data_IF_330547046415
#
_entry.id   IF_330547046415
#
_cell.length_a   1.000
_cell.length_b   1.000
_cell.length_c   1.000
_cell.angle_alpha   90.00
_cell.angle_beta   90.00
_cell.angle_gamma   90.00
#
_symmetry.space_group_name_H-M   'P 1'
#
loop_
_entity.id
_entity.type
_entity.pdbx_description
1 polymer ?
#
# COMPACT_ATOMS: atom_id res chain seq x y z
N UNK A 1 70.57 47.84 5.17
CA UNK A 1 69.42 46.85 4.81
C UNK A 1 70.06 45.99 4.33
N UNK A 2 69.43 44.47 5.09
CA UNK A 2 70.33 43.26 4.55
C UNK A 2 69.13 42.34 3.88
N UNK A 3 69.65 42.18 2.82
CA UNK A 3 69.03 40.89 2.16
C UNK A 3 68.84 39.58 2.96
N UNK A 4 67.39 38.91 3.24
CA UNK A 4 67.55 37.68 3.70
C UNK A 4 66.96 36.64 2.58
N UNK A 5 67.90 35.98 2.63
CA UNK A 5 68.45 34.40 1.98
C UNK A 5 67.55 33.41 2.41
N UNK A 6 66.86 32.62 1.61
CA UNK A 6 66.02 31.25 2.03
C UNK A 6 67.18 30.03 1.45
N UNK A 7 67.39 29.40 2.68
CA UNK A 7 67.85 28.28 2.30
C UNK A 7 66.70 27.28 3.50
N UNK A 8 66.61 25.83 3.06
CA UNK A 8 67.33 24.46 3.85
C UNK A 8 66.34 24.14 5.02
N UNK A 9 65.48 23.43 4.53
CA UNK A 9 65.31 22.29 5.69
C UNK A 9 64.94 21.23 4.65
N UNK A 10 65.13 20.03 3.90
CA UNK A 10 65.73 18.91 4.75
C UNK A 10 64.48 18.09 5.13
N UNK A 11 64.63 16.85 4.51
CA UNK A 11 63.80 15.69 4.49
C UNK A 11 63.23 14.91 5.72
N UNK A 12 62.02 15.51 5.71
CA UNK A 12 61.61 14.08 7.03
C UNK A 12 60.92 13.27 6.38
N UNK A 13 61.60 12.36 6.89
CA UNK A 13 61.14 10.61 6.33
C UNK A 13 60.34 9.94 7.35
N UNK A 14 58.90 10.37 6.60
CA UNK A 14 57.94 9.65 7.38
C UNK A 14 57.92 8.34 7.18
N UNK A 15 58.05 7.42 8.64
CA UNK A 15 57.89 6.05 8.75
C UNK A 15 56.38 5.64 8.80
N UNK A 16 56.01 4.84 7.98
CA UNK A 16 54.43 4.26 8.35
C UNK A 16 54.24 3.58 9.45
N UNK A 17 53.09 3.79 10.45
CA UNK A 17 52.76 2.73 11.14
C UNK A 17 52.42 1.32 10.80
N UNK A 18 52.91 0.65 11.82
CA UNK A 18 52.50 -0.79 11.41
C UNK A 18 51.26 -1.42 11.17
N UNK A 19 50.96 -2.66 10.74
CA UNK A 19 49.95 -3.01 10.08
C UNK A 19 48.87 -3.77 11.43
N UNK A 20 47.87 -3.18 11.52
CA UNK A 20 46.99 -4.10 12.83
C UNK A 20 46.47 -5.65 11.95
N UNK A 21 46.77 -6.51 13.10
CA UNK A 21 46.24 -7.84 12.22
C UNK A 21 44.98 -8.22 13.24
N UNK A 22 44.24 -8.55 11.40
CA UNK A 22 43.20 -9.08 11.46
C UNK A 22 42.96 -10.60 11.84
N UNK A 23 43.25 -11.26 13.27
CA UNK A 23 42.62 -12.36 13.90
C UNK A 23 41.75 -12.88 13.45
N UNK A 24 41.04 -13.99 13.06
CA UNK A 24 39.78 -14.27 13.43
C UNK A 24 39.38 -15.30 14.39
N UNK A 25 38.76 -14.74 14.94
CA UNK A 25 38.21 -15.34 16.29
C UNK A 25 36.84 -16.21 15.73
N UNK A 26 36.29 -17.09 15.15
CA UNK A 26 34.89 -17.36 15.14
C UNK A 26 34.26 -17.83 16.21
N UNK A 27 33.98 -17.11 16.97
CA UNK A 27 33.17 -16.95 18.03
C UNK A 27 31.94 -18.06 17.71
N UNK A 28 31.73 -18.94 17.61
CA UNK A 28 30.70 -20.38 18.18
C UNK A 28 29.59 -19.99 19.32
N UNK A 29 28.25 -19.44 19.59
CA UNK A 29 26.84 -19.39 20.05
C UNK A 29 25.94 -19.46 19.34
N UNK A 30 24.99 -20.18 19.69
CA UNK A 30 23.89 -20.02 19.00
C UNK A 30 22.76 -19.32 19.60
N UNK A 31 22.15 -18.59 18.82
CA UNK A 31 21.47 -17.65 18.72
C UNK A 31 20.07 -18.03 18.16
N UNK A 32 18.99 -18.00 19.35
CA UNK A 32 17.54 -18.38 18.95
C UNK A 32 16.83 -17.66 17.83
N UNK A 33 16.19 -18.23 16.84
CA UNK A 33 15.48 -17.89 15.77
C UNK A 33 14.85 -16.63 15.97
N UNK A 34 15.17 -16.09 15.12
CA UNK A 34 14.50 -14.59 15.45
C UNK A 34 13.06 -14.67 14.65
N UNK A 35 11.72 -14.00 14.99
CA UNK A 35 10.39 -14.31 14.35
C UNK A 35 10.39 -13.78 13.17
N UNK A 36 10.07 -14.43 12.38
CA UNK A 36 9.89 -14.03 10.94
C UNK A 36 8.85 -13.62 10.42
N UNK A 37 7.97 -12.39 10.38
CA UNK A 37 7.13 -11.94 9.71
C UNK A 37 7.02 -12.05 8.09
N UNK A 38 6.55 -13.46 8.04
CA UNK A 38 6.33 -13.93 6.72
C UNK A 38 4.78 -12.93 6.02
N UNK A 39 5.36 -12.03 5.05
CA UNK A 39 4.43 -11.80 3.95
C UNK A 39 4.75 -12.82 2.57
N UNK A 40 3.74 -13.45 2.76
CA UNK A 40 3.31 -14.56 1.74
C UNK A 40 2.13 -13.88 0.48
N UNK A 41 3.37 -13.89 -0.82
CA UNK A 41 3.42 -14.17 -1.69
C UNK A 41 2.97 -14.85 -2.83
N UNK A 42 2.15 -15.54 -2.72
CA UNK A 42 1.69 -16.54 -3.53
C UNK A 42 1.87 -16.86 -4.84
N UNK A 43 2.63 -16.99 -5.49
CA UNK A 43 2.32 -16.67 -7.12
C UNK A 43 3.40 -18.34 -7.27
N UNK A 44 2.05 -18.82 -7.98
CA UNK A 44 2.32 -20.47 -8.45
C UNK A 44 2.24 -20.08 -9.84
N UNK A 45 3.64 -20.47 -10.06
CA UNK A 45 4.14 -21.03 -11.67
C UNK A 45 4.36 -22.38 -11.51
N UNK A 46 3.94 -23.68 -12.34
CA UNK A 46 4.60 -24.72 -12.65
C UNK A 46 5.49 -25.33 -13.44
N UNK A 47 6.66 -25.23 -12.92
CA UNK A 47 8.01 -25.24 -13.88
C UNK A 47 7.47 -27.06 -14.50
N UNK A 48 7.61 -27.06 -15.66
CA UNK A 48 7.67 -27.97 -16.28
C UNK A 48 9.24 -28.78 -16.84
N UNK A 49 9.65 -29.63 -16.41
CA UNK A 49 11.07 -30.39 -16.83
C UNK A 49 10.99 -30.81 -17.99
N UNK A 50 11.98 -31.19 -18.74
CA UNK A 50 12.20 -31.52 -20.37
C UNK A 50 11.93 -33.20 -20.29
N UNK A 51 11.64 -34.07 -21.38
CA UNK A 51 11.84 -35.12 -21.36
C UNK A 51 12.25 -35.44 -22.80
N UNK A 52 13.02 -36.05 -23.46
CA UNK A 52 13.13 -36.31 -24.83
C UNK A 52 12.70 -37.42 -25.37
N UNK A 53 12.33 -37.90 -26.81
CA UNK A 53 11.43 -38.55 -27.79
C UNK A 53 11.26 -39.87 -27.99
N UNK A 54 10.09 -40.19 -28.45
CA UNK A 54 10.33 -41.88 -29.27
C UNK A 54 8.85 -41.92 -30.16
N UNK A 55 9.17 -41.97 -31.49
CA UNK A 55 7.87 -42.98 -32.07
C UNK A 55 7.16 -43.85 -32.40
N UNK A 56 5.48 -43.61 -32.32
CA UNK A 56 5.01 -44.29 -33.31
C UNK A 56 3.81 -43.41 -34.02
N UNK A 57 2.91 -44.29 -35.09
CA UNK A 57 1.95 -44.09 -35.98
C UNK A 57 0.81 -44.79 -35.08
N UNK A 58 -0.14 -44.91 -36.53
CA UNK A 58 -1.51 -43.82 -36.04
C UNK A 58 -2.93 -44.87 -35.91
N UNK A 59 -3.45 -45.36 -35.46
CA UNK A 59 -5.01 -45.79 -36.15
C UNK A 59 -6.22 -45.33 -34.80
N UNK A 60 -7.75 -45.32 -35.35
CA UNK A 60 -8.80 -44.73 -34.37
C UNK A 60 -10.13 -45.24 -33.97
N UNK A 61 -10.78 -45.51 -33.32
CA UNK A 61 -12.63 -45.77 -33.07
C UNK A 61 -12.12 -45.38 -31.67
N UNK A 62 -13.77 -45.56 -31.21
CA UNK A 62 -14.90 -45.00 -30.84
C UNK A 62 -16.12 -45.00 -30.28
N UNK A 63 -16.55 -43.87 -29.59
CA UNK A 63 -18.03 -43.67 -29.11
C UNK A 63 -18.67 -44.96 -27.95
N UNK A 64 -18.59 -44.30 -26.93
CA UNK A 64 -19.67 -44.41 -25.97
C UNK A 64 -19.78 -43.55 -24.87
N UNK A 65 -20.65 -42.71 -24.52
CA UNK A 65 -22.53 -42.37 -24.14
C UNK A 65 -22.45 -43.59 -23.43
N UNK A 66 -23.05 -43.10 -22.38
CA UNK A 66 -24.02 -43.36 -21.05
C UNK A 66 -24.65 -42.06 -20.47
N UNK A 67 -25.86 -42.39 -20.25
CA UNK A 67 -27.05 -41.72 -20.14
C UNK A 67 -27.11 -41.94 -18.38
N UNK A 68 -27.54 -40.89 -17.55
CA UNK A 68 -29.13 -41.08 -16.97
C UNK A 68 -29.46 -40.44 -15.53
N UNK A 69 -30.06 -39.43 -15.31
CA UNK A 69 -31.59 -39.37 -14.63
C UNK A 69 -31.24 -39.65 -13.51
N UNK A 70 -31.72 -38.70 -11.78
CA UNK A 70 -32.53 -38.06 -11.87
C UNK A 70 -33.04 -37.92 -10.27
N UNK A 71 -33.15 -36.44 -10.14
CA UNK A 71 -34.44 -36.36 -8.74
C UNK A 71 -34.06 -36.44 -7.16
N UNK A 72 -34.94 -34.94 -6.47
CA UNK A 72 -35.21 -35.21 -5.59
C UNK A 72 -34.22 -35.54 -4.21
N UNK A 73 -34.99 -35.25 -2.90
CA UNK A 73 -36.36 -34.29 -2.39
C UNK A 73 -35.95 -34.21 -0.96
N UNK A 74 -35.86 -32.70 -0.33
CA UNK A 74 -36.48 -32.62 1.01
C UNK A 74 -37.20 -33.61 2.28
N UNK A 75 -36.46 -33.12 3.35
CA UNK A 75 -36.91 -33.64 4.49
C UNK A 75 -36.67 -32.63 5.68
N UNK A 76 -37.58 -32.50 6.51
CA UNK A 76 -37.96 -31.81 8.12
C UNK A 76 -38.22 -33.13 8.97
N UNK A 77 -37.26 -33.26 10.48
CA UNK A 77 -38.07 -33.28 11.68
C UNK A 77 -36.65 -33.09 12.94
N UNK A 78 -36.89 -33.40 14.53
CA UNK A 78 -37.65 -32.45 15.24
C UNK A 78 -37.84 -34.09 16.87
N UNK A 79 -37.36 -33.05 17.34
CA UNK A 79 -37.73 -33.82 18.70
C UNK A 79 -37.38 -32.90 19.77
N UNK A 80 -37.89 -32.43 21.22
CA UNK A 80 -38.41 -32.86 22.33
C UNK A 80 -37.58 -34.17 23.09
N UNK A 81 -37.61 -34.58 23.83
CA UNK A 81 -38.07 -33.91 25.43
C UNK A 81 -36.78 -33.52 26.27
N UNK A 82 -37.23 -32.75 27.73
CA UNK A 82 -38.37 -33.29 28.39
C UNK A 82 -38.41 -32.09 29.86
N UNK A 83 -38.70 -32.41 31.21
CA UNK A 83 -39.06 -31.29 32.35
C UNK A 83 -38.51 -32.47 33.41
N UNK A 84 -37.82 -31.89 34.39
CA UNK A 84 -37.98 -32.43 35.58
C UNK A 84 -37.71 -31.51 36.92
N UNK A 85 -38.57 -31.62 37.81
CA UNK A 85 -39.11 -29.93 38.67
C UNK A 85 -39.18 -30.80 40.64
N UNK A 86 -38.29 -29.99 41.52
CA UNK A 86 -39.11 -29.28 42.35
C UNK A 86 -38.17 -30.63 43.36
N UNK A 87 -38.40 -29.95 44.97
CA UNK A 87 -38.56 -29.19 45.81
C UNK A 87 -37.72 -29.15 47.16
N UNK A 88 -38.13 -28.50 47.89
CA UNK A 88 -38.06 -28.00 49.43
C UNK A 88 -37.22 -27.60 50.24
N UNK A 89 -36.76 -26.99 51.29
CA UNK A 89 -37.58 -25.87 51.83
C UNK A 89 -37.03 -24.90 52.87
N UNK A 90 -37.85 -24.11 53.62
CA UNK A 90 -37.47 -23.43 54.95
C UNK A 90 -36.71 -22.33 54.98
N UNK A 91 -36.82 -21.32 55.98
CA UNK A 91 -37.71 -21.12 56.57
C UNK A 91 -37.70 -19.34 57.56
N UNK A 92 -37.92 -18.47 58.14
CA UNK A 92 -37.48 -16.98 58.93
C UNK A 92 -36.84 -16.12 58.07
N UNK A 93 -37.29 -14.90 58.39
CA UNK A 93 -38.83 -14.32 59.05
C UNK A 93 -39.05 -12.92 59.63
N UNK A 94 -39.70 -12.11 59.44
CA UNK A 94 -39.77 -10.73 60.45
C UNK A 94 -39.33 -9.89 60.49
N UNK A 95 -39.39 -7.95 61.12
CA UNK A 95 -40.51 -7.78 60.75
C UNK A 95 -40.46 -6.35 60.32
N UNK A 96 -40.67 -4.79 60.16
CA UNK A 96 -41.28 -4.21 61.10
C UNK A 96 -42.55 -2.74 60.02
N UNK A 97 -43.45 -2.95 60.03
CA UNK A 97 -44.41 -2.25 59.83
C UNK A 97 -43.90 -0.42 60.24
N UNK A 98 -44.16 0.44 59.25
CA UNK A 98 -44.82 2.10 59.38
C UNK A 98 -45.70 2.21 58.47
N UNK A 99 -46.36 3.13 58.94
CA UNK A 99 -48.12 3.59 57.92
C UNK A 99 -47.75 4.87 57.16
N UNK A 100 -47.81 5.44 55.62
CA UNK A 100 -48.80 6.20 54.71
C UNK A 100 -48.77 7.67 55.69
N UNK A 101 -48.95 8.40 55.00
CA UNK A 101 -50.25 8.78 54.00
C UNK A 101 -49.83 9.55 52.34
N UNK A 102 -51.29 9.63 51.79
CA UNK A 102 -51.27 10.10 50.25
C UNK A 102 -51.27 11.38 50.34
N UNK A 103 -50.91 12.25 49.06
CA UNK A 103 -51.68 13.42 48.76
C UNK A 103 -51.03 12.95 47.10
N UNK A 104 -52.43 13.27 46.20
CA UNK A 104 -51.92 12.83 44.90
C UNK A 104 -52.07 14.84 43.99
N UNK A 105 -51.29 14.76 43.05
CA UNK A 105 -50.74 15.61 42.16
C UNK A 105 -50.84 16.91 41.88
N UNK A 106 -49.63 17.32 41.26
CA UNK A 106 -49.64 18.46 40.75
C UNK A 106 -48.33 17.66 39.58
N UNK A 107 -49.25 18.27 38.61
CA UNK A 107 -48.70 18.65 37.62
C UNK A 107 -47.28 19.68 37.08
N UNK A 108 -46.09 18.98 36.85
CA UNK A 108 -44.88 20.29 36.37
C UNK A 108 -44.34 20.00 34.82
N UNK A 109 -44.41 20.62 34.27
CA UNK A 109 -43.96 20.53 32.81
C UNK A 109 -42.28 20.52 32.91
N UNK A 110 -41.53 20.03 33.45
CA UNK A 110 -40.05 19.84 33.53
C UNK A 110 -39.95 19.14 32.52
N UNK A 111 -39.09 19.71 31.36
CA UNK A 111 -38.51 18.71 30.15
C UNK A 111 -38.25 17.78 30.93
N UNK A 112 -38.30 16.62 29.47
CA UNK A 112 -37.92 15.13 29.50
C UNK A 112 -37.05 15.16 29.56
N UNK A 113 -35.74 15.14 30.74
CA UNK A 113 -34.30 14.38 31.24
C UNK A 113 -34.59 13.04 30.89
N UNK A 114 -34.41 12.65 29.76
CA UNK A 114 -33.71 11.20 29.31
C UNK A 114 -33.47 10.58 30.46
N UNK A 115 -34.07 10.07 31.39
CA UNK A 115 -33.64 9.48 32.39
C UNK A 115 -33.20 7.67 32.17
N UNK A 116 -31.77 7.89 32.08
CA UNK A 116 -31.47 6.32 32.18
C UNK A 116 -31.75 5.23 31.13
N UNK A 117 -32.53 5.78 30.21
CA UNK A 117 -32.99 4.66 29.08
C UNK A 117 -31.62 4.37 27.98
N UNK A 118 -31.27 2.90 28.57
CA UNK A 118 -29.86 2.80 27.87
C UNK A 118 -29.46 3.16 26.38
N UNK A 119 -28.60 4.31 26.65
CA UNK A 119 -28.85 5.22 25.07
C UNK A 119 -27.30 4.51 24.52
N UNK A 120 -26.33 3.22 25.17
CA UNK A 120 -26.39 2.27 23.95
C UNK A 120 -26.83 1.00 22.87
N UNK A 121 -28.30 1.19 24.08
CA UNK A 121 -29.23 0.29 23.29
C UNK A 121 -30.06 1.04 21.95
N UNK A 122 -30.24 2.35 22.33
CA UNK A 122 -31.03 3.34 21.75
C UNK A 122 -29.84 3.31 20.00
N UNK A 123 -28.80 3.66 20.52
CA UNK A 123 -27.47 3.72 19.42
C UNK A 123 -27.53 2.36 18.95
N UNK A 124 -27.54 1.06 19.54
CA UNK A 124 -27.54 -0.52 18.51
C UNK A 124 -28.77 -0.49 18.06
N UNK A 125 -29.80 -0.15 18.34
CA UNK A 125 -31.29 -0.07 17.02
C UNK A 125 -31.39 1.14 16.10
N UNK A 126 -29.91 1.65 15.95
CA UNK A 126 -29.70 3.02 14.87
C UNK A 126 -28.91 2.44 13.43
N UNK A 127 -29.13 2.56 12.50
CA UNK A 127 -28.48 2.41 11.42
C UNK A 127 -27.39 3.26 11.10
N UNK A 128 -26.24 2.34 10.61
CA UNK A 128 -24.76 3.12 10.60
C UNK A 128 -24.67 4.85 9.46
N UNK A 129 -25.68 4.72 8.87
CA UNK A 129 -25.68 5.91 7.84
C UNK A 129 -26.35 6.96 8.95
N UNK A 130 -27.37 6.96 10.30
CA UNK A 130 -27.81 7.81 11.04
C UNK A 130 -27.18 8.18 12.17
N UNK A 131 -26.04 6.96 12.68
CA UNK A 131 -25.47 6.64 13.79
C UNK A 131 -24.00 8.07 13.62
N UNK A 132 -23.48 7.82 11.81
CA UNK A 132 -22.51 8.58 11.22
C UNK A 132 -23.21 9.91 10.88
N UNK A 133 -25.08 10.49 10.56
CA UNK A 133 -25.36 11.69 10.35
C UNK A 133 -24.84 12.25 11.80
N UNK A 134 -25.63 11.83 13.37
CA UNK A 134 -25.48 12.07 14.40
C UNK A 134 -23.81 12.41 14.69
N UNK A 135 -22.53 11.64 14.39
CA UNK A 135 -21.51 11.91 15.10
C UNK A 135 -20.96 12.48 13.78
N UNK A 136 -21.18 13.54 13.12
CA UNK A 136 -20.84 14.22 12.16
C UNK A 136 -21.28 15.27 12.46
N UNK A 137 -22.37 15.54 13.31
CA UNK A 137 -23.32 16.85 13.74
C UNK A 137 -22.46 16.78 15.20
N UNK A 138 -22.28 15.99 16.24
CA UNK A 138 -21.53 16.06 17.02
C UNK A 138 -19.96 16.71 16.92
N UNK A 139 -19.33 16.12 15.90
CA UNK A 139 -17.64 16.60 15.26
C UNK A 139 -17.84 18.34 14.51
N UNK A 140 -19.02 18.97 14.62
CA UNK A 140 -19.12 20.30 14.12
C UNK A 140 -18.40 20.72 15.84
N UNK A 141 -18.79 20.12 17.13
CA UNK A 141 -18.20 20.61 18.43
C UNK A 141 -16.36 20.41 18.13
N UNK A 142 -15.77 21.35 18.09
CA UNK A 142 -14.31 21.11 18.12
C UNK A 142 -14.13 20.67 19.08
N UNK A 143 -14.42 20.88 20.60
CA UNK A 143 -13.40 19.44 21.57
C UNK A 143 -13.79 18.49 21.31
N UNK A 144 -15.22 17.97 21.01
CA UNK A 144 -16.10 16.84 20.68
C UNK A 144 -15.01 16.03 19.67
N UNK A 145 -14.78 16.81 18.68
CA UNK A 145 -14.18 16.46 17.11
C UNK A 145 -12.71 15.83 17.88
N UNK A 146 -12.19 16.90 18.61
CA UNK A 146 -10.75 16.61 18.68
C UNK A 146 -10.64 15.42 20.16
N UNK A 147 -11.92 14.55 20.83
CA UNK A 147 -12.05 13.38 21.32
C UNK A 147 -12.06 12.33 20.51
N UNK A 148 -13.19 12.93 19.45
CA UNK A 148 -12.93 11.84 18.50
C UNK A 148 -11.86 11.72 17.94
N UNK A 149 -11.07 12.19 17.43
CA UNK A 149 -10.00 12.23 16.48
C UNK A 149 -8.59 11.35 17.87
N UNK A 150 -8.76 11.66 19.02
CA UNK A 150 -7.82 10.53 19.77
C UNK A 150 -8.59 9.08 20.04
N UNK A 151 -9.52 9.25 19.79
CA UNK A 151 -10.30 7.48 20.14
C UNK A 151 -10.38 6.71 18.69
N UNK A 152 -10.53 7.43 17.69
CA UNK A 152 -9.92 6.71 16.54
C UNK A 152 -8.84 6.17 16.27
N UNK A 153 -8.76 4.86 16.01
CA UNK A 153 -6.89 4.22 15.60
C UNK A 153 -6.83 4.84 14.16
N UNK A 154 -6.02 4.91 14.13
CA UNK A 154 -4.67 5.13 12.94
C UNK A 154 -5.06 4.64 11.92
N UNK A 155 -5.52 4.82 10.72
CA UNK A 155 -6.15 3.57 9.50
C UNK A 155 -4.47 2.82 9.11
N UNK A 156 -4.70 1.55 9.01
CA UNK A 156 -3.69 0.86 8.76
C UNK A 156 -2.73 0.70 7.36
N UNK A 157 -1.83 0.55 7.04
CA UNK A 157 -1.47 0.55 5.81
C UNK A 157 -2.59 -0.30 4.63
N UNK A 158 -2.93 -1.76 5.04
CA UNK A 158 -3.74 -2.46 4.46
C UNK A 158 -5.10 -1.79 4.42
N UNK A 159 -5.66 -0.97 5.24
CA UNK A 159 -6.88 -0.60 5.43
C UNK A 159 -6.86 0.36 4.25
N UNK A 160 -5.97 1.26 4.17
CA UNK A 160 -5.73 2.31 3.14
C UNK A 160 -5.56 1.86 2.06
N UNK A 161 -4.74 0.79 1.54
CA UNK A 161 -4.62 -0.32 0.27
C UNK A 161 -5.80 -0.71 -0.21
N UNK A 162 -6.79 -1.47 0.66
CA UNK A 162 -7.70 -2.11 0.74
C UNK A 162 -8.83 -1.14 0.31
N UNK A 163 -8.87 0.21 0.74
CA UNK A 163 -9.97 1.01 0.28
C UNK A 163 -9.70 1.57 -1.33
N UNK A 164 -8.21 1.50 -1.81
CA UNK A 164 -7.78 2.21 -3.19
C UNK A 164 -7.84 1.22 -4.08
N UNK A 165 -8.13 -0.11 -3.87
CA UNK A 165 -8.05 -1.52 -3.92
C UNK A 165 -9.39 -1.79 -4.86
N UNK A 166 -10.49 -0.99 -3.60
CA UNK A 166 -11.88 -1.56 -3.94
C UNK A 166 -12.24 -0.75 -4.63
N UNK A 167 -12.25 0.88 -5.34
CA UNK A 167 -11.93 1.98 -6.01
C UNK A 167 -11.42 1.29 -7.49
N UNK A 168 -10.24 0.82 -7.18
CA UNK A 168 -9.66 0.44 -8.84
C UNK A 168 -10.27 -0.95 -9.31
N UNK A 169 -10.74 -1.69 -8.43
CA UNK A 169 -12.18 -2.71 -9.04
C UNK A 169 -13.30 -2.24 -9.13
N UNK A 170 -14.02 -1.26 -8.54
CA UNK A 170 -14.79 -0.78 -9.10
C UNK A 170 -15.01 0.16 -10.53
N UNK A 171 -14.20 0.47 -10.62
CA UNK A 171 -13.75 1.78 -11.87
C UNK A 171 -13.47 0.14 -12.98
N UNK A 172 -12.77 -0.63 -13.05
CA UNK A 172 -12.85 -1.74 -14.12
C UNK A 172 -14.33 -2.25 -14.55
N UNK A 173 -15.00 -2.44 -13.53
CA UNK A 173 -16.46 -2.91 -13.66
C UNK A 173 -16.98 -1.73 -14.29
N UNK A 174 -16.61 -0.37 -14.00
CA UNK A 174 -17.29 0.48 -14.78
C UNK A 174 -16.89 0.52 -16.71
N UNK A 175 -15.87 -0.29 -16.69
CA UNK A 175 -15.40 -0.21 -17.98
C UNK A 175 -16.36 -1.27 -19.09
N UNK A 176 -16.26 -0.97 -20.13
CA UNK A 176 -16.87 -1.85 -20.88
C UNK A 176 -16.28 -3.05 -21.96
N UNK A 177 -16.14 -4.04 -20.79
CA UNK A 177 -15.22 -4.99 -21.24
C UNK A 177 -15.84 -5.95 -22.03
N UNK A 178 -16.92 -5.93 -22.95
CA UNK A 178 -17.46 -6.63 -24.58
C UNK A 178 -17.32 -6.04 -25.67
N UNK A 179 -16.55 -5.00 -25.86
CA UNK A 179 -16.16 -4.02 -26.95
C UNK A 179 -14.95 -4.79 -27.52
N UNK A 180 -14.79 -4.76 -28.56
CA UNK A 180 -13.55 -4.59 -29.54
C UNK A 180 -12.65 -3.57 -29.31
N UNK A 181 -11.48 -3.10 -29.08
CA UNK A 181 -10.94 -2.00 -29.16
C UNK A 181 -11.62 -1.37 -30.61
N UNK A 182 -11.73 0.16 -30.35
CA UNK A 182 -12.15 1.07 -31.28
C UNK A 182 -14.17 1.03 -31.66
N UNK A 183 -14.77 0.37 -30.79
CA UNK A 183 -16.20 0.19 -30.72
C UNK A 183 -16.74 0.49 -29.69
N UNK A 184 -16.27 1.09 -28.98
CA UNK A 184 -16.60 2.55 -28.08
C UNK A 184 -15.84 3.47 -28.09
N UNK A 185 -16.49 4.73 -28.22
CA UNK A 185 -15.76 6.04 -27.97
C UNK A 185 -14.76 6.13 -26.84
N UNK A 186 -13.68 6.46 -26.92
CA UNK A 186 -12.86 6.74 -25.36
C UNK A 186 -13.42 8.31 -24.25
N UNK A 187 -13.92 9.04 -25.35
CA UNK A 187 -14.92 10.33 -24.49
C UNK A 187 -15.90 9.33 -23.68
N UNK A 188 -16.85 8.57 -24.19
CA UNK A 188 -17.63 7.78 -23.23
C UNK A 188 -17.00 7.29 -22.06
N UNK A 189 -15.95 6.39 -22.31
CA UNK A 189 -15.42 5.55 -21.23
C UNK A 189 -14.74 6.66 -20.27
N UNK A 190 -14.47 7.65 -20.89
CA UNK A 190 -13.42 9.15 -19.83
C UNK A 190 -14.75 9.37 -18.84
N UNK A 191 -15.66 9.82 -19.38
CA UNK A 191 -16.79 10.35 -19.27
C UNK A 191 -17.34 9.29 -17.80
N UNK A 192 -17.39 7.99 -18.12
CA UNK A 192 -18.31 7.00 -16.96
C UNK A 192 -17.12 6.73 -15.89
N UNK A 193 -15.88 6.55 -16.24
CA UNK A 193 -14.69 6.74 -14.92
C UNK A 193 -14.68 7.91 -14.19
N UNK A 194 -15.05 8.83 -14.68
CA UNK A 194 -14.67 10.35 -13.81
C UNK A 194 -15.00 10.12 -12.46
N UNK A 195 -16.53 10.01 -12.47
CA UNK A 195 -16.66 9.97 -10.61
C UNK A 195 -15.84 9.05 -9.71
N UNK A 196 -15.64 7.78 -10.56
CA UNK A 196 -14.70 7.28 -10.30
C UNK A 196 -13.05 7.41 -9.82
N UNK A 197 -12.91 8.06 -10.74
CA UNK A 197 -11.20 8.50 -10.57
C UNK A 197 -11.22 10.34 -9.53
N UNK A 198 -12.29 10.55 -9.30
CA UNK A 198 -12.34 11.66 -8.61
C UNK A 198 -12.76 11.13 -7.10
N UNK A 199 -13.12 9.87 -6.59
CA UNK A 199 -13.69 9.46 -5.62
C UNK A 199 -11.93 8.64 -4.97
N UNK A 200 -11.53 7.82 -6.16
CA UNK A 200 -10.23 7.70 -6.16
C UNK A 200 -8.78 8.76 -5.24
N UNK A 201 -9.21 9.51 -6.10
CA UNK A 201 -7.92 10.95 -6.06
C UNK A 201 -8.52 11.87 -4.38
N UNK A 202 -9.48 11.68 -3.89
CA UNK A 202 -10.25 12.09 -2.84
C UNK A 202 -9.40 11.29 -1.67
N UNK A 203 -10.06 10.16 -1.85
CA UNK A 203 -9.17 8.56 -0.97
C UNK A 203 -8.03 8.71 -0.87
N UNK A 204 -7.13 9.09 -1.76
CA UNK A 204 -5.76 9.16 -1.98
C UNK A 204 -5.32 9.97 -1.03
N UNK A 205 -6.08 11.87 -1.26
CA UNK A 205 -5.61 12.83 -0.51
C UNK A 205 -6.14 12.63 1.02
N UNK A 206 -7.09 11.58 1.58
CA UNK A 206 -7.38 11.60 2.38
C UNK A 206 -6.66 10.65 3.59
N UNK A 207 -5.98 9.56 2.67
CA UNK A 207 -4.85 8.62 2.97
C UNK A 207 -3.30 8.90 3.31
N UNK A 208 -3.05 9.73 2.27
CA UNK A 208 -1.81 10.14 2.52
C UNK A 208 -0.73 10.94 3.40
N UNK A 209 -1.72 11.90 4.13
CA UNK A 209 -1.23 12.71 5.00
C UNK A 209 -0.84 11.56 6.66
N UNK A 210 -1.56 10.53 7.07
CA UNK A 210 -1.29 9.78 7.60
C UNK A 210 -0.39 8.37 7.45
N UNK A 211 0.64 9.14 5.96
CA UNK A 211 1.60 7.98 5.94
C UNK A 211 2.90 8.84 5.26
N UNK A 212 2.73 10.09 5.37
CA UNK A 212 3.81 11.11 5.13
C UNK A 212 4.34 11.54 6.00
N UNK A 213 5.85 11.35 5.08
CA UNK A 213 6.91 11.57 6.37
C UNK A 213 7.57 13.43 6.68
N UNK A 214 6.36 14.17 5.53
CA UNK A 214 6.42 15.32 5.85
C UNK A 214 5.58 15.84 6.80
N UNK A 215 4.58 14.77 6.92
CA UNK A 215 3.66 15.36 8.53
C UNK A 215 4.35 15.45 9.92
N UNK A 216 4.88 16.47 10.14
CA UNK A 216 5.83 16.80 11.14
C UNK A 216 4.83 17.12 12.03
N UNK A 217 3.91 17.06 13.34
CA UNK A 217 2.69 16.96 13.92
C UNK A 217 3.79 16.58 14.89
N UNK A 218 4.40 17.25 16.13
CA UNK A 218 4.80 16.80 17.10
C UNK A 218 4.06 16.21 18.51
N UNK A 219 2.85 16.14 18.02
CA UNK A 219 1.92 15.30 18.56
C UNK A 219 2.12 13.85 18.56
N UNK A 220 2.16 13.58 17.33
CA UNK A 220 2.95 12.07 16.44
C UNK A 220 3.88 11.43 16.11
N UNK A 221 3.82 10.00 16.90
CA UNK A 221 5.29 9.03 16.62
C UNK A 221 5.58 9.58 15.21
N UNK A 222 6.57 9.46 15.05
CA UNK A 222 7.66 9.62 13.42
C UNK A 222 7.30 8.43 13.11
N UNK A 223 6.78 8.28 11.61
CA UNK A 223 6.38 7.28 10.97
C UNK A 223 7.44 6.77 10.56
N UNK A 224 7.80 5.64 10.52
CA UNK A 224 8.82 4.51 10.24
C UNK A 224 9.03 4.42 8.42
N UNK A 225 10.30 4.95 7.76
CA UNK A 225 9.85 4.86 6.24
C UNK A 225 9.80 3.68 5.43
N UNK A 226 9.75 2.60 6.38
CA UNK A 226 9.10 1.33 5.95
C UNK A 226 7.68 0.99 5.60
N UNK A 227 7.11 1.81 6.47
CA UNK A 227 5.87 2.12 6.48
C UNK A 227 4.91 3.04 5.37
N UNK A 228 5.63 4.07 5.21
CA UNK A 228 5.42 5.50 3.94
C UNK A 228 6.01 4.40 2.77
N UNK A 229 7.13 3.78 2.88
CA UNK A 229 7.52 2.96 1.63
C UNK A 229 6.40 1.68 0.82
N UNK A 230 5.60 0.98 1.55
CA UNK A 230 4.54 0.25 1.85
C UNK A 230 3.54 0.75 0.66
N UNK A 231 3.14 2.02 1.47
CA UNK A 231 2.03 2.87 1.22
C UNK A 231 2.01 3.65 0.09
N UNK A 232 3.19 4.32 -0.30
CA UNK A 232 3.99 4.78 -1.48
C UNK A 232 3.68 3.67 -3.00
N UNK A 233 4.36 2.65 -2.39
CA UNK A 233 4.70 1.11 -3.60
C UNK A 233 3.34 1.02 -3.68
N UNK A 234 2.08 0.26 -2.65
CA UNK A 234 0.47 -0.09 -3.12
C UNK A 234 0.15 0.75 -3.74
N UNK A 235 -0.14 2.34 -3.56
CA UNK A 235 -1.08 3.54 -4.09
C UNK A 235 -0.37 3.67 -5.41
N UNK A 236 1.04 3.69 -5.44
CA UNK A 236 1.40 3.79 -7.04
C UNK A 236 1.32 2.25 -7.78
N UNK A 237 1.18 1.75 -7.53
CA UNK A 237 1.15 0.42 -8.23
C UNK A 237 -0.28 0.20 -8.37
N UNK A 238 -1.70 0.57 -7.87
CA UNK A 238 -3.01 0.60 -7.87
C UNK A 238 -3.24 1.60 -8.83
N UNK A 239 -2.62 3.02 -9.34
CA UNK A 239 -2.47 3.91 -9.94
C UNK A 239 -2.28 3.31 -11.41
N UNK A 240 -1.04 2.84 -11.27
CA UNK A 240 -0.52 2.32 -12.57
C UNK A 240 -1.41 1.14 -13.10
N UNK A 241 -1.89 0.38 -12.07
CA UNK A 241 -2.57 -0.59 -12.76
C UNK A 241 -3.92 -0.11 -13.05
N UNK A 242 -4.84 0.88 -12.81
CA UNK A 242 -5.84 1.72 -13.50
C UNK A 242 -5.21 2.91 -14.87
N UNK A 243 -4.19 3.11 -14.79
CA UNK A 243 -3.36 3.99 -15.98
C UNK A 243 -3.70 2.94 -17.21
N UNK A 244 -3.31 1.92 -17.10
CA UNK A 244 -3.27 1.00 -17.81
C UNK A 244 -4.56 0.18 -18.52
N UNK A 245 -5.76 0.45 -17.73
CA UNK A 245 -6.79 -0.02 -18.67
C UNK A 245 -7.82 1.09 -18.56
N UNK A 246 -7.37 2.65 -18.84
CA UNK A 246 -7.83 4.05 -19.48
C UNK A 246 -7.87 3.83 -20.82
N UNK A 247 -8.23 4.50 -21.78
CA UNK A 247 -7.85 4.64 -23.18
C UNK A 247 -6.43 5.91 -22.84
N UNK A 248 -5.58 5.82 -23.66
CA UNK A 248 -4.41 7.00 -23.48
C UNK A 248 -4.07 7.13 -24.80
N UNK A 249 -3.68 8.64 -25.11
CA UNK A 249 -2.82 8.94 -26.16
C UNK A 249 -1.47 7.97 -25.82
N UNK A 250 -0.95 7.48 -27.29
CA UNK A 250 0.28 6.72 -27.38
C UNK A 250 1.69 7.80 -27.65
N UNK A 251 1.47 9.02 -27.60
CA UNK A 251 2.31 9.61 -28.12
C UNK A 251 3.00 10.30 -26.85
N UNK A 252 4.21 9.28 -26.28
CA UNK A 252 5.12 9.70 -25.07
C UNK A 252 5.92 11.06 -25.84
N UNK A 253 5.63 12.29 -24.65
CA UNK A 253 6.99 12.84 -24.86
C UNK A 253 8.40 12.93 -24.76
N UNK A 254 9.47 13.19 -25.29
CA UNK A 254 10.67 13.68 -25.26
C UNK A 254 10.90 13.43 -23.76
N UNK A 255 11.77 12.02 -23.59
CA UNK A 255 12.30 11.67 -22.33
C UNK A 255 13.55 12.66 -21.79
N UNK A 256 12.84 13.54 -20.80
CA UNK A 256 14.33 14.32 -20.34
C UNK A 256 13.91 14.38 -18.56
N UNK A 257 15.42 14.05 -18.33
CA UNK A 257 15.81 13.78 -17.33
C UNK A 257 16.27 15.12 -16.36
N UNK A 258 15.47 15.32 -15.18
CA UNK A 258 15.26 16.59 -14.50
C UNK A 258 16.10 16.47 -12.57
N UNK A 259 16.31 17.21 -12.05
CA UNK A 259 16.76 17.12 -10.81
C UNK A 259 15.86 16.90 -9.81
N UNK A 260 14.45 16.51 -10.10
CA UNK A 260 13.58 16.29 -9.13
C UNK A 260 11.85 15.39 -10.38
N UNK A 261 11.85 13.79 -9.72
CA UNK A 261 11.12 13.06 -9.89
C UNK A 261 9.46 14.08 -10.73
N UNK A 262 8.72 15.04 -10.42
CA UNK A 262 8.28 15.41 -10.59
C UNK A 262 8.48 16.28 -11.86
N UNK A 263 9.57 17.28 -12.25
CA UNK A 263 9.94 17.93 -13.10
C UNK A 263 10.21 16.69 -14.78
N UNK A 264 10.98 15.63 -14.49
CA UNK A 264 11.09 14.71 -15.28
C UNK A 264 9.95 14.00 -15.47
N UNK A 265 8.98 13.82 -14.59
CA UNK A 265 7.50 13.36 -15.48
C UNK A 265 6.48 14.71 -16.22
N UNK A 266 6.57 15.65 -15.21
CA UNK A 266 5.86 16.64 -16.08
C UNK A 266 6.74 16.77 -17.61
N UNK A 267 7.84 16.42 -17.40
CA UNK A 267 8.69 16.54 -19.08
C UNK A 267 8.41 15.88 -20.39
N UNK A 268 8.18 14.55 -19.34
CA UNK A 268 7.95 13.16 -20.79
C UNK A 268 6.72 12.62 -20.82
N UNK A 269 5.39 13.44 -19.52
CA UNK A 269 4.21 13.27 -19.63
C UNK A 269 3.41 13.76 -20.66
N UNK A 270 2.48 13.71 -21.65
CA UNK A 270 2.06 13.72 -22.48
C UNK A 270 1.23 15.58 -23.07
N UNK A 271 1.74 16.26 -23.58
CA UNK A 271 0.98 17.66 -23.59
C UNK A 271 -0.30 17.76 -23.43
N UNK A 272 -1.24 16.78 -23.70
CA UNK A 272 -2.78 16.27 -23.78
C UNK A 272 -3.76 17.24 -23.57
N UNK A 273 -4.29 18.20 -24.29
CA UNK A 273 -5.30 18.89 -23.51
C UNK A 273 -5.99 18.35 -22.53
N UNK A 274 -6.47 17.30 -22.45
CA UNK A 274 -7.67 16.77 -21.84
C UNK A 274 -7.27 16.97 -20.06
N UNK A 275 -7.66 18.09 -19.29
CA UNK A 275 -7.56 19.03 -18.36
C UNK A 275 -8.35 18.00 -17.21
N UNK A 276 -8.92 16.54 -17.71
CA UNK A 276 -9.71 15.91 -17.37
C UNK A 276 -8.70 14.33 -16.81
N UNK A 277 -7.84 14.60 -17.46
CA UNK A 277 -6.71 13.80 -16.74
C UNK A 277 -6.32 13.30 -15.38
N UNK A 278 -7.43 13.43 -14.23
CA UNK A 278 -7.38 13.43 -12.74
C UNK A 278 -5.44 12.70 -12.78
N UNK A 279 -5.58 11.24 -13.24
CA UNK A 279 -4.53 10.66 -12.69
C UNK A 279 -2.84 11.57 -13.20
N UNK A 280 -3.17 12.23 -14.81
CA UNK A 280 -2.00 13.10 -15.35
C UNK A 280 -1.51 13.86 -14.25
N UNK A 281 -2.43 14.68 -13.63
CA UNK A 281 -2.25 16.12 -12.99
C UNK A 281 -2.46 16.24 -12.01
N UNK A 282 -3.48 15.39 -10.97
CA UNK A 282 -3.23 15.41 -9.54
C UNK A 282 -2.86 14.56 -8.97
N UNK A 283 -2.97 13.12 -9.27
CA UNK A 283 -2.97 12.19 -8.30
C UNK A 283 -1.46 11.48 -8.64
N UNK A 284 -0.63 11.15 -9.45
CA UNK A 284 0.54 10.96 -9.72
C UNK A 284 1.81 12.05 -9.12
N UNK A 285 1.57 13.64 -9.52
CA UNK A 285 2.29 14.74 -9.69
C UNK A 285 2.36 14.72 -7.77
N UNK A 286 1.22 14.18 -7.13
CA UNK A 286 1.18 13.96 -5.75
C UNK A 286 1.80 13.14 -5.22
N UNK A 287 1.91 11.72 -5.33
CA UNK A 287 2.54 10.56 -5.16
C UNK A 287 4.30 10.77 -5.28
N UNK A 288 4.54 11.28 -6.54
CA UNK A 288 5.69 11.62 -6.86
C UNK A 288 6.00 12.72 -5.78
N UNK A 289 5.83 14.01 -4.98
CA UNK A 289 6.46 14.43 -4.14
C UNK A 289 6.15 13.95 -2.90
N UNK A 290 5.68 13.50 -2.80
CA UNK A 290 5.46 11.87 -1.26
C UNK A 290 6.68 10.99 -1.90
N UNK A 291 7.03 10.67 -2.61
CA UNK A 291 8.07 10.14 -3.01
C UNK A 291 9.55 10.46 -3.18
N UNK A 292 9.57 12.29 -3.62
CA UNK A 292 10.16 12.62 -3.60
C UNK A 292 11.20 13.27 -1.84
N UNK A 293 10.04 13.46 -1.16
CA UNK A 293 10.24 13.89 0.75
C UNK A 293 10.82 12.30 0.85
N UNK A 294 10.28 11.08 0.43
CA UNK A 294 10.48 9.65 1.34
C UNK A 294 12.47 9.46 0.62
N UNK A 295 12.86 9.96 -0.11
CA UNK A 295 14.44 9.67 -0.89
C UNK A 295 14.53 10.77 -0.34
N UNK A 296 14.52 12.07 0.24
CA UNK A 296 15.45 12.74 0.56
C UNK A 296 15.76 12.48 2.26
N UNK A 297 14.50 12.30 2.81
CA UNK A 297 14.58 11.71 4.42
C UNK A 297 15.22 10.47 4.64
N UNK A 298 15.55 9.46 3.90
CA UNK A 298 15.96 8.37 3.65
C UNK A 298 17.62 8.59 3.42
N UNK A 299 17.83 9.60 2.67
CA UNK A 299 19.18 10.01 2.19
C UNK A 299 19.21 10.23 3.45
N UNK A 300 18.35 11.70 4.14
CA UNK A 300 19.56 12.53 5.48
C UNK A 300 19.52 11.15 6.85
N UNK A 301 18.70 10.64 6.54
CA UNK A 301 19.00 9.31 7.94
C UNK A 301 19.92 8.61 7.67
N UNK A 302 20.20 7.92 6.52
CA UNK A 302 21.36 7.08 6.30
C UNK A 302 22.63 8.04 6.41
N UNK A 303 22.63 9.17 5.28
CA UNK A 303 24.31 9.77 5.41
C UNK A 303 24.49 10.84 6.14
N UNK A 304 23.20 11.64 6.82
CA UNK A 304 23.73 12.59 7.66
C UNK A 304 23.54 12.14 9.75
N UNK A 305 22.04 11.56 9.66
CA UNK A 305 21.87 10.77 10.89
C UNK A 305 22.92 9.62 11.43
N UNK A 306 23.27 8.76 10.22
CA UNK A 306 24.49 7.68 10.64
C UNK A 306 23.20 6.51 11.02
N UNK A 307 21.47 6.64 10.50
CA UNK A 307 20.54 5.74 10.88
C UNK A 307 21.04 4.18 9.83
N UNK A 308 21.00 2.98 10.27
CA UNK A 308 21.13 1.93 10.06
C UNK A 308 19.88 1.35 9.27
N UNK A 309 19.53 0.86 8.30
CA UNK A 309 18.25 0.32 7.59
C UNK A 309 19.54 -0.97 7.40
N UNK A 310 18.57 -2.22 7.97
CA UNK A 310 18.66 -3.58 7.77
C UNK A 310 18.71 -3.82 6.37
N UNK A 311 19.80 -4.76 6.12
CA UNK A 311 20.14 -5.20 4.29
C UNK A 311 18.68 -5.96 3.88
N UNK A 312 17.91 -6.35 4.21
CA UNK A 312 17.32 -7.25 4.17
C UNK A 312 15.61 -5.70 3.91
N UNK A 313 15.79 -4.70 4.45
CA UNK A 313 14.64 -3.86 3.98
C UNK A 313 15.18 -2.71 3.15
N UNK A 314 16.52 -2.52 3.05
CA UNK A 314 16.63 -2.08 1.55
C UNK A 314 16.74 -2.77 0.62
N UNK A 315 16.99 -4.09 0.98
CA UNK A 315 16.77 -5.24 -0.70
C UNK A 315 15.08 -5.26 -1.13
N UNK A 316 14.11 -4.95 -0.04
CA UNK A 316 12.50 -5.28 -0.08
C UNK A 316 12.42 -3.90 -1.08
N UNK A 317 12.99 -2.39 -0.37
CA UNK A 317 12.90 -0.86 -1.29
C UNK A 317 13.32 -1.53 -3.03
N UNK A 318 14.52 -1.72 -2.99
CA UNK A 318 15.40 -1.98 -4.07
C UNK A 318 13.68 -2.84 -4.88
N UNK A 319 13.58 -4.59 -4.16
CA UNK A 319 12.85 -4.91 -5.50
C UNK A 319 11.01 -4.67 -5.61
N UNK A 320 10.74 -3.86 -4.52
CA UNK A 320 9.80 -2.24 -4.62
C UNK A 320 9.93 -1.95 -5.69
N UNK A 321 10.84 -0.70 -5.50
CA UNK A 321 10.89 -0.06 -6.69
C UNK A 321 11.21 -0.43 -8.27
N UNK A 322 11.81 -1.79 -8.54
CA UNK A 322 12.06 -2.69 -9.60
C UNK A 322 10.50 -3.30 -10.08
N UNK A 323 9.51 -3.03 -9.24
CA UNK A 323 8.33 -3.08 -10.19
C UNK A 323 7.29 -2.32 -10.48
N UNK A 324 7.76 -0.73 -10.08
CA UNK A 324 7.31 0.17 -10.43
C UNK A 324 8.59 1.16 -11.99
N UNK A 325 9.13 -0.24 -12.00
CA UNK A 325 9.87 0.52 -13.43
C UNK A 325 10.06 -0.12 -14.85
N UNK A 326 9.30 -1.32 -14.98
CA UNK A 326 8.27 -1.98 -15.90
C UNK A 326 6.60 -1.65 -16.24
N UNK A 327 6.44 -1.87 -17.58
CA UNK A 327 7.19 -2.75 -18.93
C UNK A 327 7.79 -1.89 -19.64
N UNK A 328 7.94 -2.48 -20.73
CA UNK A 328 8.34 -2.24 -22.14
C UNK A 328 7.03 -1.66 -23.07
N UNK A 329 5.72 -2.05 -22.57
CA UNK A 329 5.08 -1.86 -23.67
C UNK A 329 3.43 -1.39 -22.19
N UNK A 330 4.23 -0.15 -21.97
CA UNK A 330 3.18 1.11 -21.08
C UNK A 330 2.11 0.85 -22.26
N UNK A 331 0.72 1.04 -21.47
CA UNK A 331 -0.41 0.95 -22.58
C UNK A 331 -0.46 2.68 -21.82
N UNK A 332 -0.36 3.78 -23.08
CA UNK A 332 -0.68 5.37 -22.46
C UNK A 332 0.67 5.82 -22.19
N UNK A 333 1.09 7.17 -22.75
CA UNK A 333 1.80 8.32 -22.12
C UNK A 333 1.70 8.32 -20.65
N UNK A 334 0.93 8.74 -20.18
CA UNK A 334 1.07 9.09 -19.04
C UNK A 334 1.72 8.13 -18.00
N UNK A 335 1.22 6.73 -18.24
CA UNK A 335 2.01 5.60 -17.45
C UNK A 335 3.39 5.58 -17.65
N UNK A 336 3.64 5.76 -19.07
CA UNK A 336 5.08 5.44 -19.83
C UNK A 336 6.22 6.63 -18.91
N UNK A 337 5.31 8.06 -18.50
CA UNK A 337 5.98 9.07 -18.08
C UNK A 337 5.95 8.80 -16.09
N UNK A 338 5.43 8.11 -15.57
CA UNK A 338 5.21 7.14 -14.47
C UNK A 338 6.52 6.89 -14.54
N UNK A 339 6.95 5.52 -15.40
CA UNK A 339 7.54 4.85 -14.96
C UNK A 339 9.30 5.40 -15.11
N UNK A 340 9.34 6.06 -16.38
CA UNK A 340 10.28 7.07 -16.27
C UNK A 340 10.72 7.64 -15.22
N UNK A 341 10.01 8.37 -14.01
CA UNK A 341 10.22 8.96 -12.88
C UNK A 341 10.55 7.96 -11.72
N UNK A 342 9.75 6.99 -12.05
CA UNK A 342 10.20 5.96 -10.90
C UNK A 342 11.90 5.02 -10.88
N UNK A 343 11.75 5.43 -12.76
CA UNK A 343 13.18 4.97 -12.35
C UNK A 343 14.39 5.79 -12.04
N UNK A 344 13.92 6.93 -12.41
CA UNK A 344 15.10 8.01 -11.58
C UNK A 344 15.26 7.68 -10.06
N UNK A 345 13.87 8.05 -9.25
CA UNK A 345 13.61 7.22 -7.75
C UNK A 345 14.59 6.15 -7.66
N UNK A 346 14.61 4.76 -8.16
CA UNK A 346 15.16 3.66 -7.94
C UNK A 346 17.32 4.06 -8.45
N UNK A 347 17.28 4.86 -8.88
CA UNK A 347 18.79 5.59 -9.84
C UNK A 347 19.23 6.68 -8.23
N UNK A 348 18.43 7.29 -7.89
CA UNK A 348 18.61 8.09 -6.62
C UNK A 348 19.04 7.29 -5.37
N UNK A 349 17.77 6.64 -5.05
CA UNK A 349 17.87 5.31 -4.46
C UNK A 349 18.95 4.79 -4.23
N UNK A 350 19.72 4.14 -5.36
CA UNK A 350 20.58 3.20 -5.28
C UNK A 350 21.93 3.98 -4.99
N UNK A 351 22.23 5.41 -5.28
CA UNK A 351 23.02 6.41 -5.51
C UNK A 351 23.31 6.87 -4.27
N UNK A 352 22.18 6.90 -3.14
CA UNK A 352 21.98 7.37 -1.44
C UNK A 352 22.25 6.13 -0.36
N UNK A 353 21.43 4.99 -0.79
CA UNK A 353 21.61 4.03 0.05
C UNK A 353 21.98 2.77 -0.60
N UNK A 354 22.52 2.68 -2.09
CA UNK A 354 22.75 1.17 -2.27
C UNK A 354 23.65 0.82 -2.00
N UNK A 355 24.91 0.85 -1.25
CA UNK A 355 26.00 0.45 -0.33
C UNK A 355 25.72 -0.58 0.32
N UNK A 356 24.19 -0.37 1.50
CA UNK A 356 24.28 -0.72 2.56
C UNK A 356 23.40 -2.52 1.89
N UNK A 357 23.04 -2.73 0.58
CA UNK A 357 22.43 -3.79 -0.14
C UNK A 357 23.60 -4.71 -0.14
N UNK A 358 24.93 -4.35 0.15
CA UNK A 358 26.59 -5.18 -0.40
C UNK A 358 26.61 -5.63 -1.66
N UNK A 359 27.39 -6.42 -2.19
CA UNK A 359 28.00 -6.23 -3.69
C UNK A 359 27.05 -7.55 -4.44
N UNK A 360 26.90 -8.52 -3.53
CA UNK A 360 26.04 -9.53 -3.66
C UNK A 360 24.50 -9.14 -4.68
N UNK A 361 23.77 -8.41 -4.37
CA UNK A 361 22.92 -7.73 -4.65
C UNK A 361 22.56 -6.58 -5.36
N UNK A 362 23.61 -6.33 -5.99
CA UNK A 362 23.90 -5.26 -7.42
C UNK A 362 22.94 -5.68 -8.72
N UNK A 363 22.72 -7.05 -8.33
CA UNK A 363 21.44 -7.41 -9.49
C UNK A 363 19.77 -7.01 -9.67
N UNK A 364 19.76 -6.45 -8.51
CA UNK A 364 18.38 -5.90 -7.86
C UNK A 364 18.47 -4.33 -8.48
N UNK A 365 19.31 -3.79 -8.41
CA UNK A 365 19.33 -2.61 -8.92
C UNK A 365 19.49 -1.90 -10.55
N UNK A 366 20.42 -2.83 -11.20
CA UNK A 366 20.84 -2.88 -12.07
C UNK A 366 19.83 -3.53 -13.31
N UNK A 367 18.73 -2.88 -14.27
CA UNK A 367 18.19 -3.62 -14.94
C UNK A 367 19.13 -4.91 -15.75
N UNK A 368 18.92 -5.65 -15.69
CA UNK A 368 19.44 -6.75 -16.65
C UNK A 368 19.49 -6.83 -18.01
N UNK A 369 20.48 -5.62 -18.64
CA UNK A 369 20.94 -5.07 -20.04
C UNK A 369 21.84 -6.66 -20.79
N UNK A 370 21.08 -7.78 -20.49
CA UNK A 370 21.17 -9.25 -21.11
C UNK A 370 20.10 -9.65 -21.86
N UNK A 371 20.02 -8.67 -23.49
CA UNK A 371 19.05 -9.26 -24.46
C UNK A 371 19.71 -8.23 -25.58
N UNK A 372 21.18 -8.27 -25.89
CA UNK A 372 21.14 -7.41 -27.26
C UNK A 372 22.86 -7.40 -27.87
N UNK A 373 23.50 -8.53 -27.17
CA UNK A 373 24.92 -9.09 -27.42
C UNK A 373 25.02 -10.53 -27.88
N UNK A 374 25.23 -11.44 -29.00
CA UNK A 374 25.26 -12.72 -29.23
C UNK A 374 24.51 -12.76 -30.06
N UNK A 375 23.86 -12.60 -31.11
CA UNK A 375 24.02 -13.18 -32.97
C UNK A 375 24.45 -12.76 -33.75
N UNK A 376 25.43 -11.92 -34.45
CA UNK A 376 26.00 -11.46 -35.56
C UNK A 376 27.29 -12.03 -36.22
N UNK A 377 27.49 -13.71 -36.58
CA UNK A 377 28.78 -14.24 -36.58
C UNK A 377 28.36 -15.41 -36.97
N UNK A 378 27.83 -15.91 -37.71
CA UNK A 378 28.93 -16.62 -38.93
C UNK A 378 28.44 -16.58 -40.01
N UNK A 379 28.54 -16.11 -41.41
CA UNK A 379 27.95 -16.94 -42.55
C UNK A 379 29.51 -16.65 -43.96
N UNK A 380 29.59 -17.64 -44.11
CA UNK A 380 31.07 -18.07 -45.04
C UNK A 380 30.23 -17.76 -46.56
#
# INVERSE_FOLDING_TARGET
MGVVSWRGTENAVVTPPPPIPFHTARARNPVPPALSFGFGCSGAYAEAGPSTPQDTVPGPSRTTEWQARSLSKRRRSSSDVDVDDEPEAEVMDELSKRRRPVRCASSDHSPRRATGGDLGRWLATLDKPALLGMLLELAKDAPTAERMYTLLPTPSVDDALAALHSLEIRLRHMLPTSALPGQVREQYVLSRVRSCLVELHAALMQYMPFFSLASRDEAREPIHPTTTFAFLLGATQCMLRVAHVLPSDEVLGKVHIHDTLLSTYTASAPASRNAADTLAHAIFPALLREWTVWLITVDVQVNQEARMYGQDVVQAWARGLAQLRSPPHSHGATAAAMHVAMEQAASQMHSSIGWLAGPSHRPTWHRSSHAHAMDEGDAV
#
